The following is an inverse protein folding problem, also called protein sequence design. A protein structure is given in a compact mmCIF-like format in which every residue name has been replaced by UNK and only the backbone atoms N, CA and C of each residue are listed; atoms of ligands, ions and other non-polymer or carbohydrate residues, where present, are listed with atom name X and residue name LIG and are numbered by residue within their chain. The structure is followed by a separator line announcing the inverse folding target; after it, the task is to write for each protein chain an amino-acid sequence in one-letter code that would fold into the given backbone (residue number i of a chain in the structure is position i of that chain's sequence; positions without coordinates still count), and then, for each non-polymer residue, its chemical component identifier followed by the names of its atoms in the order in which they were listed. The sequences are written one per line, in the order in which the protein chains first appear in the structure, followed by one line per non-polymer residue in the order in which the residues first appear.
data_IF_060264524887
#
_entry.id   IF_060264524887
#
_cell.length_a   1.000
_cell.length_b   1.000
_cell.length_c   1.000
_cell.angle_alpha   90.00
_cell.angle_beta   90.00
_cell.angle_gamma   90.00
#
_symmetry.space_group_name_H-M   'P 1'
#
loop_
_entity.id
_entity.type
_entity.pdbx_description
1 polymer ?
#
# COMPACT_ATOMS: atom_id res chain seq x y z
N UNK A 1 1.26 -18.96 -1.89
CA UNK A 1 1.12 -18.97 -3.33
C UNK A 1 1.29 -17.39 -3.74
N UNK A 2 2.97 -16.92 -4.20
CA UNK A 2 2.78 -16.29 -4.65
C UNK A 2 2.66 -15.48 -6.07
N UNK A 3 1.47 -14.68 -6.54
CA UNK A 3 1.68 -14.71 -8.20
C UNK A 3 1.44 -13.30 -8.09
N UNK A 4 2.63 -12.81 -9.32
CA UNK A 4 3.26 -11.40 -9.71
C UNK A 4 3.26 -10.78 -8.35
N UNK A 5 3.84 -10.83 -7.47
CA UNK A 5 3.61 -9.90 -6.38
C UNK A 5 2.69 -10.17 -5.60
N UNK A 6 1.34 -11.06 -5.34
CA UNK A 6 0.06 -10.93 -5.00
C UNK A 6 0.67 -12.05 -3.99
N UNK A 7 0.47 -12.02 -2.49
CA UNK A 7 0.79 -12.69 -1.35
C UNK A 7 -1.09 -12.86 -1.01
N UNK A 8 -1.20 -14.19 0.19
CA UNK A 8 -1.91 -13.84 0.83
C UNK A 8 -2.36 -13.18 2.12
N UNK A 9 -3.32 -12.71 2.56
CA UNK A 9 -3.18 -11.77 3.33
C UNK A 9 -3.16 -11.82 4.09
N UNK A 10 -3.33 -13.05 5.51
CA UNK A 10 -2.75 -13.68 6.59
C UNK A 10 -1.21 -14.02 6.72
N UNK A 11 -1.08 -14.37 5.33
CA UNK A 11 0.84 -14.54 5.40
C UNK A 11 1.70 -13.46 4.91
N UNK A 12 0.57 -12.03 4.72
CA UNK A 12 1.29 -11.20 4.19
C UNK A 12 2.61 -10.34 4.77
N UNK A 13 3.74 -10.10 4.15
CA UNK A 13 4.70 -9.60 4.51
C UNK A 13 5.21 -8.20 4.64
N UNK A 14 4.03 -7.84 4.01
CA UNK A 14 3.64 -5.90 3.99
C UNK A 14 4.08 -4.98 5.54
N UNK A 15 3.13 -6.15 6.55
CA UNK A 15 3.15 -5.78 8.18
C UNK A 15 4.63 -5.49 8.15
N UNK A 16 5.42 -6.41 7.63
CA UNK A 16 7.10 -6.33 8.25
C UNK A 16 8.07 -5.57 7.53
N UNK A 17 7.76 -5.38 6.23
CA UNK A 17 8.54 -4.95 5.17
C UNK A 17 8.17 -3.58 5.06
N UNK A 18 7.06 -3.10 5.11
CA UNK A 18 7.07 -1.21 4.69
C UNK A 18 7.67 -0.38 5.84
N UNK A 19 7.83 -0.77 7.39
CA UNK A 19 8.14 -0.21 8.32
C UNK A 19 9.67 -0.14 7.76
N UNK A 20 10.11 -0.65 7.40
CA UNK A 20 11.58 -0.81 7.22
C UNK A 20 12.14 0.31 5.77
N UNK A 21 10.77 0.68 5.37
CA UNK A 21 11.72 2.33 3.96
C UNK A 21 11.26 3.41 4.88
N UNK A 22 12.58 4.47 4.23
CA UNK A 22 12.67 5.59 5.06
C UNK A 22 12.47 6.52 3.66
N UNK A 23 11.73 7.46 4.34
CA UNK A 23 11.31 8.57 3.17
C UNK A 23 12.04 9.31 2.36
N UNK A 24 12.18 9.69 1.28
CA UNK A 24 13.06 10.07 0.75
C UNK A 24 13.07 10.63 -0.62
N UNK A 25 13.41 11.65 -1.38
CA UNK A 25 13.59 11.89 -2.80
C UNK A 25 12.15 12.65 -3.20
N UNK A 26 11.98 12.37 -4.72
CA UNK A 26 10.78 13.10 -4.88
C UNK A 26 9.31 12.30 -5.06
N UNK A 27 8.85 12.25 -5.76
CA UNK A 27 6.89 11.65 -6.50
C UNK A 27 7.38 11.30 -6.86
N UNK A 28 7.04 10.31 -8.00
CA UNK A 28 6.51 9.33 -9.52
C UNK A 28 5.35 8.74 -9.19
N UNK A 29 4.11 9.76 -8.95
CA UNK A 29 2.95 9.57 -8.60
C UNK A 29 2.36 8.77 -10.01
N UNK A 30 2.32 9.05 -10.76
CA UNK A 30 1.57 8.58 -11.94
C UNK A 30 2.61 7.22 -12.70
N UNK A 31 3.61 7.54 -12.82
CA UNK A 31 4.54 5.83 -12.95
C UNK A 31 4.19 4.96 -11.78
N UNK A 32 4.20 5.33 -10.59
CA UNK A 32 3.55 4.26 -9.81
C UNK A 32 2.45 3.80 -10.31
N UNK A 33 1.12 4.67 -10.54
CA UNK A 33 -0.34 4.51 -10.54
C UNK A 33 -0.16 3.67 -12.00
N UNK A 34 0.46 3.70 -12.79
CA UNK A 34 0.51 2.83 -14.61
C UNK A 34 1.43 1.57 -13.92
N UNK A 35 2.09 1.67 -13.20
CA UNK A 35 2.66 0.46 -12.68
C UNK A 35 1.47 -0.99 -11.67
N UNK A 36 0.95 -0.14 -10.88
CA UNK A 36 0.06 -0.65 -10.39
C UNK A 36 -1.11 -1.26 -11.26
N UNK A 37 -1.86 -0.53 -11.85
CA UNK A 37 -2.60 -0.62 -12.92
C UNK A 37 -2.40 -1.69 -14.00
N UNK A 38 -1.40 -1.58 -14.23
CA UNK A 38 -0.50 -2.81 -15.08
C UNK A 38 -0.56 -4.38 -14.46
N UNK A 39 0.05 -4.11 -13.21
CA UNK A 39 0.05 -5.36 -12.37
C UNK A 39 -1.25 -5.81 -12.52
N UNK A 40 -2.79 -5.02 -11.91
CA UNK A 40 -3.70 -5.69 -11.66
C UNK A 40 -4.17 -6.18 -13.28
N UNK A 41 -4.25 -5.75 -14.07
CA UNK A 41 -4.93 -6.07 -16.01
C UNK A 41 -3.87 -7.05 -15.56
N UNK A 42 -2.67 -7.88 -15.34
CA UNK A 42 -2.04 -8.99 -15.80
C UNK A 42 -2.21 -10.23 -14.96
N UNK A 43 -3.13 -9.33 -13.68
CA UNK A 43 -3.53 -10.91 -12.53
C UNK A 43 -5.10 -10.98 -13.02
N UNK A 44 -5.48 -9.95 -13.27
CA UNK A 44 -7.07 -10.05 -13.99
C UNK A 44 -7.26 -10.92 -15.31
N UNK A 45 -6.33 -10.98 -16.03
CA UNK A 45 -5.77 -11.83 -17.49
C UNK A 45 -5.97 -12.98 -16.58
N UNK A 46 -4.84 -13.21 -16.39
CA UNK A 46 -4.65 -14.24 -16.13
C UNK A 46 -6.31 -15.36 -15.09
N UNK A 47 -6.80 -14.65 -14.24
CA UNK A 47 -7.99 -15.13 -13.86
C UNK A 47 -8.91 -15.30 -14.55
N UNK A 48 -9.01 -14.24 -15.69
CA UNK A 48 -9.60 -14.52 -16.98
C UNK A 48 -9.20 -16.22 -17.30
N UNK A 49 -8.38 -16.13 -17.65
CA UNK A 49 -7.99 -17.40 -18.50
C UNK A 49 -8.37 -18.92 -17.56
N UNK A 50 -8.50 -18.49 -16.23
CA UNK A 50 -9.05 -19.85 -15.30
C UNK A 50 -10.05 -19.65 -15.06
N UNK A 51 -10.87 -19.12 -15.80
CA UNK A 51 -12.50 -19.01 -15.50
C UNK A 51 -12.73 -18.23 -13.57
N UNK A 52 -12.01 -17.76 -13.39
CA UNK A 52 -12.37 -17.24 -11.83
C UNK A 52 -12.51 -15.67 -11.53
N UNK A 53 -12.15 -14.98 -12.42
CA UNK A 53 -12.51 -13.49 -12.25
C UNK A 53 -13.46 -12.66 -11.99
N UNK A 54 -14.97 -13.25 -11.66
CA UNK A 54 -15.79 -13.26 -11.27
C UNK A 54 -16.15 -13.21 -9.95
N UNK A 55 -15.09 -13.81 -9.09
CA UNK A 55 -14.75 -14.38 -7.91
C UNK A 55 -13.88 -13.02 -7.45
N UNK A 56 -13.01 -12.36 -7.82
CA UNK A 56 -12.59 -11.50 -7.64
C UNK A 56 -13.04 -9.93 -7.53
N UNK A 57 -12.78 -9.06 -6.84
CA UNK A 57 -13.07 -7.60 -6.74
C UNK A 57 -11.34 -7.09 -6.19
N UNK A 58 -11.15 -6.14 -7.50
CA UNK A 58 -9.94 -5.31 -7.48
C UNK A 58 -9.90 -4.01 -6.89
N UNK A 59 -8.94 -4.19 -5.84
CA UNK A 59 -8.98 -2.55 -5.01
C UNK A 59 -7.64 -2.14 -5.15
N UNK A 60 -7.68 -1.18 -5.92
CA UNK A 60 -6.00 -0.47 -5.62
C UNK A 60 -6.69 0.86 -5.11
N UNK A 61 -5.68 0.85 -3.73
CA UNK A 61 -5.16 1.92 -2.89
C UNK A 61 -3.97 3.08 -3.12
N UNK A 62 -4.18 4.13 -3.44
CA UNK A 62 -3.27 4.79 -3.90
C UNK A 62 -3.27 5.78 -3.13
N UNK A 63 -2.19 6.41 -2.10
CA UNK A 63 -1.66 7.19 -1.58
C UNK A 63 -0.70 8.45 -1.75
N UNK A 64 -0.68 9.72 -2.00
CA UNK A 64 -0.03 10.48 -1.35
C UNK A 64 0.27 11.48 -1.24
N UNK A 65 1.32 12.58 -0.39
CA UNK A 65 0.87 13.97 0.13
C UNK A 65 1.33 15.33 -1.25
N UNK A 66 1.93 14.76 -2.07
CA UNK A 66 2.21 15.57 -2.93
C UNK A 66 2.19 15.90 -4.42
N UNK A 67 2.46 16.65 -5.26
CA UNK A 67 2.47 16.97 -6.87
C UNK A 67 2.97 15.63 -7.36
N UNK A 68 3.24 15.32 -8.66
CA UNK A 68 4.20 14.38 -9.32
C UNK A 68 4.91 15.35 -9.86
N UNK A 69 6.10 15.53 -9.26
CA UNK A 69 7.38 16.06 -10.47
C UNK A 69 8.28 15.46 -10.60
N UNK A 70 8.17 14.04 -10.04
CA UNK A 70 9.29 13.18 -10.96
C UNK A 70 9.43 11.76 -12.02
N UNK A 71 7.60 11.68 -12.49
CA UNK A 71 7.29 10.91 -13.31
C UNK A 71 8.18 11.21 -14.39
N UNK A 72 8.26 9.99 -15.43
CA UNK A 72 8.80 10.50 -16.77
C UNK A 72 7.24 10.00 -17.70
N UNK A 73 6.08 9.71 -16.93
CA UNK A 73 5.23 9.48 -18.35
C UNK A 73 4.48 10.94 -17.54
N UNK A 74 4.33 11.49 -19.05
CA UNK A 74 3.43 12.87 -18.91
C UNK A 74 1.66 12.77 -18.45
N UNK A 75 1.58 14.11 -17.67
CA UNK A 75 0.02 13.96 -17.36
C UNK A 75 -0.87 13.93 -18.45
N UNK A 76 -0.65 14.31 -19.45
CA UNK A 76 -1.42 13.76 -21.13
C UNK A 76 -1.55 12.11 -21.79
N UNK A 77 -0.44 11.72 -20.99
CA UNK A 77 -0.12 9.96 -21.39
C UNK A 77 -0.69 9.25 -20.28
N UNK A 78 -0.68 9.98 -18.95
CA UNK A 78 -1.62 8.87 -17.83
C UNK A 78 -2.79 9.88 -18.09
N UNK A 79 -3.27 10.22 -18.54
CA UNK A 79 -4.69 10.57 -18.85
C UNK A 79 -5.05 9.80 -19.88
N UNK A 80 -4.45 9.74 -21.02
CA UNK A 80 -4.72 8.52 -22.13
C UNK A 80 -5.21 7.39 -21.41
N UNK A 81 -4.10 7.12 -20.60
CA UNK A 81 -3.80 5.58 -20.06
C UNK A 81 -5.23 5.42 -19.48
N UNK A 82 -5.54 5.86 -18.33
CA UNK A 82 -6.81 6.36 -17.39
C UNK A 82 -7.84 5.83 -18.57
N UNK A 83 -8.23 6.57 -19.50
CA UNK A 83 -9.24 6.31 -20.61
C UNK A 83 -9.32 4.77 -21.25
N UNK A 84 -7.93 4.61 -21.40
CA UNK A 84 -8.10 3.38 -22.00
C UNK A 84 -8.27 2.42 -21.03
N UNK A 85 -7.82 1.82 -19.87
CA UNK A 85 -8.24 1.07 -18.44
C UNK A 85 -9.90 1.22 -18.57
N UNK A 86 -9.87 2.69 -18.63
CA UNK A 86 -11.84 2.61 -18.37
C UNK A 86 -12.42 1.93 -19.75
N UNK A 87 -12.01 1.77 -20.98
CA UNK A 87 -12.66 1.10 -21.73
C UNK A 87 -12.69 -0.42 -21.78
N UNK A 88 -11.30 -0.82 -21.36
CA UNK A 88 -10.93 -2.55 -21.59
C UNK A 88 -11.84 -2.96 -20.24
N UNK A 89 -11.75 -2.63 -19.15
CA UNK A 89 -12.20 -3.25 -18.12
C UNK A 89 -13.62 -2.94 -17.74
N UNK A 90 -13.95 -3.88 -17.29
CA UNK A 90 -16.10 -3.49 -17.02
C UNK A 90 -15.31 -2.59 -15.34
N UNK A 91 -16.62 -1.85 -15.30
CA UNK A 91 -16.77 -0.89 -14.43
C UNK A 91 -16.56 -1.31 -12.86
N UNK A 92 -16.98 -2.66 -12.46
CA UNK A 92 -17.09 -3.34 -11.07
C UNK A 92 -16.23 -4.06 -11.00
N UNK A 93 -15.31 -3.98 -11.63
CA UNK A 93 -13.93 -5.11 -11.54
C UNK A 93 -12.57 -4.08 -10.99
N UNK A 94 -12.74 -3.42 -11.12
CA UNK A 94 -11.11 -2.64 -10.87
C UNK A 94 -11.99 -1.51 -10.16
N UNK A 95 -12.27 -0.94 -8.41
CA UNK A 95 -11.80 -0.07 -8.03
C UNK A 95 -10.40 0.80 -7.32
N UNK A 96 -10.72 2.19 -7.71
CA UNK A 96 -9.31 2.98 -7.34
C UNK A 96 -9.99 3.71 -6.71
N UNK A 97 -8.84 3.84 -5.11
CA UNK A 97 -9.10 5.28 -4.66
C UNK A 97 -7.80 5.77 -4.45
N UNK A 98 -8.17 6.81 -4.63
CA UNK A 98 -6.51 7.78 -4.70
C UNK A 98 -6.92 8.55 -3.08
N UNK A 99 -5.92 8.58 -2.53
CA UNK A 99 -6.03 9.64 -1.02
C UNK A 99 -4.86 10.36 -1.16
N UNK A 100 -5.35 12.04 -1.09
CA UNK A 100 -4.11 12.81 -0.92
C UNK A 100 -4.18 13.23 0.67
N UNK A 101 -3.01 13.40 1.38
CA UNK A 101 -2.77 13.64 2.49
C UNK A 101 -2.12 15.21 2.32
N UNK A 102 -3.06 16.10 3.16
CA UNK A 102 -2.52 17.79 3.23
C UNK A 102 -2.21 18.04 2.15
N UNK A 103 -3.25 17.84 0.82
CA UNK A 103 -3.34 18.46 -0.45
C UNK A 103 -4.79 18.92 -0.62
N UNK A 104 -5.51 19.43 0.21
CA UNK A 104 -6.35 19.93 0.16
C UNK A 104 -6.60 21.46 -0.66
N UNK A 105 -5.67 22.04 -0.27
CA UNK A 105 -5.10 23.54 -0.76
C UNK A 105 -4.15 23.74 -1.92
N UNK A 106 -3.67 22.47 -2.26
CA UNK A 106 -2.67 22.62 -3.48
C UNK A 106 -3.50 22.42 -4.83
N UNK A 107 -3.41 23.59 -5.56
CA UNK A 107 -4.49 23.47 -6.58
C UNK A 107 -4.03 23.00 -7.54
N UNK A 108 -2.69 22.38 -7.68
CA UNK A 108 -2.08 21.57 -9.04
C UNK A 108 -2.35 20.07 -8.79
N UNK A 109 -2.45 19.76 -7.93
CA UNK A 109 -2.96 18.29 -7.62
C UNK A 109 -4.64 18.26 -7.64
N UNK A 110 -5.73 19.44 -6.76
CA UNK A 110 -6.72 19.45 -7.26
C UNK A 110 -7.44 19.41 -8.28
N UNK A 111 -6.33 19.90 -9.30
CA UNK A 111 -6.72 20.10 -10.72
C UNK A 111 -6.08 18.67 -11.67
N UNK A 112 -5.19 18.22 -11.66
CA UNK A 112 -4.76 16.82 -11.77
C UNK A 112 -5.61 16.01 -11.42
N UNK A 113 -6.08 15.49 -9.78
CA UNK A 113 -6.91 14.53 -9.69
C UNK A 113 -8.21 14.94 -10.55
N UNK A 114 -9.37 16.06 -10.58
CA UNK A 114 -10.11 16.03 -11.44
C UNK A 114 -10.59 15.24 -12.71
N UNK A 115 -9.17 15.93 -13.31
CA UNK A 115 -9.08 15.27 -14.60
C UNK A 115 -8.73 13.68 -14.71
N UNK A 116 -7.92 13.08 -13.65
CA UNK A 116 -8.03 11.92 -13.76
C UNK A 116 -9.40 11.29 -13.16
N UNK A 117 -10.58 11.80 -12.43
CA UNK A 117 -11.40 10.91 -12.04
C UNK A 117 -12.22 11.44 -13.13
N UNK A 118 -12.52 12.41 -14.06
CA UNK A 118 -12.98 12.34 -15.39
C UNK A 118 -13.01 11.50 -16.32
N UNK A 119 -11.25 10.88 -16.62
CA UNK A 119 -10.89 10.02 -17.37
C UNK A 119 -11.28 8.95 -16.75
N UNK A 120 -11.13 8.29 -15.86
CA UNK A 120 -10.78 7.08 -15.01
C UNK A 120 -12.72 6.46 -14.78
N UNK A 121 -14.19 7.85 -14.98
CA UNK A 121 -15.03 7.43 -14.51
C UNK A 121 -15.41 6.56 -13.04
N UNK A 122 -16.04 5.86 -12.87
CA UNK A 122 -17.19 5.70 -11.69
C UNK A 122 -15.98 4.74 -11.19
N UNK A 123 -14.85 4.22 -11.67
CA UNK A 123 -14.07 3.31 -11.09
C UNK A 123 -12.87 3.97 -10.39
N UNK A 124 -12.93 5.15 -10.32
CA UNK A 124 -12.08 5.66 -9.02
C UNK A 124 -12.41 6.94 -8.24
N UNK A 125 -12.31 7.04 -7.21
CA UNK A 125 -12.81 7.65 -6.11
C UNK A 125 -11.52 8.79 -5.44
N UNK A 126 -11.65 9.90 -5.38
CA UNK A 126 -10.48 10.51 -4.65
C UNK A 126 -11.23 11.20 -2.85
N UNK A 127 -10.53 11.15 -2.15
CA UNK A 127 -10.04 11.39 -0.74
C UNK A 127 -9.02 12.80 -0.40
N UNK A 128 -9.20 14.00 -0.42
CA UNK A 128 -8.64 14.59 -0.11
C UNK A 128 -8.59 14.67 1.78
N UNK A 129 -7.38 14.37 2.22
CA UNK A 129 -7.53 14.12 3.74
C UNK A 129 -6.61 15.00 4.25
N UNK A 130 -6.47 15.51 5.65
CA UNK A 130 -5.45 15.83 6.88
C UNK A 130 -4.61 14.49 6.95
N UNK A 131 -3.75 14.56 7.50
CA UNK A 131 -3.05 13.76 7.94
C UNK A 131 -3.15 12.76 9.17
N UNK A 132 -4.23 12.90 10.11
CA UNK A 132 -4.64 12.38 11.64
C UNK A 132 -5.78 11.67 11.30
N UNK A 133 -6.22 12.06 9.66
CA UNK A 133 -7.56 11.47 8.86
C UNK A 133 -7.30 9.61 8.24
N UNK A 134 -6.29 9.49 8.05
CA UNK A 134 -5.04 8.39 7.22
C UNK A 134 -5.97 6.92 7.46
N UNK A 135 -5.95 6.65 8.93
CA UNK A 135 -6.79 5.73 9.65
C UNK A 135 -8.38 5.56 9.33
N UNK A 136 -9.27 6.51 9.33
CA UNK A 136 -10.54 6.52 9.49
C UNK A 136 -10.69 6.72 7.69
N UNK A 137 -9.90 7.29 7.07
CA UNK A 137 -9.99 7.11 5.46
C UNK A 137 -10.02 5.30 5.00
N UNK A 138 -8.58 4.65 5.50
CA UNK A 138 -8.86 3.19 5.03
C UNK A 138 -9.50 2.63 5.28
N UNK A 139 -10.40 2.63 7.08
CA UNK A 139 -11.97 1.94 7.31
C UNK A 139 -12.79 2.33 6.66
N UNK A 140 -12.99 3.82 6.47
CA UNK A 140 -14.40 4.15 5.35
C UNK A 140 -13.91 3.26 3.71
N UNK A 141 -12.65 3.53 3.52
CA UNK A 141 -12.88 2.08 2.40
C UNK A 141 -12.95 1.16 2.51
N UNK A 142 -12.59 0.21 3.10
CA UNK A 142 -13.06 -1.13 3.64
C UNK A 142 -14.66 -1.26 3.54
N UNK A 143 -15.41 -0.47 4.36
CA UNK A 143 -16.80 -0.16 4.48
C UNK A 143 -17.49 -0.20 3.32
N UNK A 144 -16.61 0.86 2.31
CA UNK A 144 -17.28 1.04 0.90
C UNK A 144 -17.23 0.37 -0.24
N UNK A 145 -15.91 -0.92 0.10
CA UNK A 145 -15.96 -2.18 -0.49
C UNK A 145 -16.39 -3.27 -0.10
N UNK A 146 -17.19 -3.00 1.09
CA UNK A 146 -18.09 -4.02 1.63
C UNK A 146 -17.15 -5.21 2.75
N UNK A 147 -15.95 -4.86 2.99
CA UNK A 147 -14.99 -5.58 4.29
C UNK A 147 -15.80 -5.12 5.65
N UNK A 148 -16.96 -5.90 6.01
CA UNK A 148 -17.50 -5.86 7.05
C UNK A 148 -16.33 -6.13 8.32
N UNK A 149 -15.71 -5.67 9.11
CA UNK A 149 -15.41 -6.29 10.52
C UNK A 149 -16.46 -6.73 11.02
N UNK A 150 -16.00 -7.97 11.69
CA UNK A 150 -17.19 -8.80 12.24
C UNK A 150 -16.57 -8.66 13.36
N UNK A 151 -16.99 -7.40 13.98
CA UNK A 151 -17.31 -7.15 15.43
C UNK A 151 -18.27 -8.35 16.01
N UNK A 152 -17.53 -9.41 16.41
CA UNK A 152 -18.31 -10.27 17.29
C UNK A 152 -19.24 -9.44 18.47
N UNK A 153 -20.29 -9.52 17.76
CA UNK A 153 -21.43 -8.60 18.65
C UNK A 153 -21.51 -10.12 20.32
N UNK A 154 -21.40 -9.70 21.00
CA UNK A 154 -22.05 -10.32 22.01
C UNK A 154 -23.32 -9.42 22.51
N UNK A 155 -24.48 -10.28 21.95
CA UNK A 155 -25.93 -10.35 22.76
C UNK A 155 -25.82 -9.89 24.36
N UNK A 156 -25.53 -9.08 24.73
CA UNK A 156 -26.39 -8.61 26.27
C UNK A 156 -28.00 -8.46 25.86
N UNK A 157 -28.05 -9.55 26.17
CA UNK A 157 -29.51 -10.03 26.72
C UNK A 157 -29.91 -8.50 27.93
N UNK A 158 -30.26 -7.61 27.93
CA UNK A 158 -30.48 -6.82 28.92
C UNK A 158 -32.50 -7.23 29.58
N UNK A 159 -31.99 -8.28 30.45
CA UNK A 159 -33.25 -8.91 31.32
C UNK A 159 -34.12 -7.31 31.47
N UNK A 160 -35.91 -7.74 30.64
CA UNK A 160 -36.87 -7.95 31.39
C UNK A 160 -37.57 -8.23 30.08
N UNK A 161 -38.86 -9.70 30.87
CA UNK A 161 -40.26 -9.27 29.97
C UNK A 161 -40.12 -10.00 28.66
N UNK A 162 -39.67 -11.27 28.56
CA UNK A 162 -40.86 -12.05 27.60
C UNK A 162 -41.81 -12.08 27.78
N UNK A 163 -43.06 -11.43 26.61
CA UNK A 163 -44.15 -12.06 26.23
C UNK A 163 -44.30 -13.03 24.58
N UNK A 164 -44.43 -13.81 25.09
CA UNK A 164 -44.36 -14.90 23.73
C UNK A 164 -45.51 -14.42 22.97
N UNK A 165 -44.93 -13.56 21.55
CA UNK A 165 -45.85 -13.71 20.36
C UNK A 165 -44.93 -14.23 18.92
N UNK A 166 -45.18 -15.37 18.40
CA UNK A 166 -44.40 -15.83 17.13
C UNK A 166 -43.53 -14.86 16.83
N UNK A 167 -42.05 -15.76 17.55
CA UNK A 167 -41.08 -15.57 16.43
C UNK A 167 -40.96 -16.40 15.36
N UNK A 168 -41.80 -16.24 14.30
CA UNK A 168 -41.16 -15.73 13.04
C UNK A 168 -39.74 -15.88 12.75
N UNK A 169 -39.42 -17.10 13.33
CA UNK A 169 -37.84 -17.19 12.56
C UNK A 169 -37.54 -16.78 11.36
N UNK A 170 -37.50 -15.29 11.70
CA UNK A 170 -36.55 -14.49 10.20
C UNK A 170 -35.24 -14.95 10.11
N UNK A 171 -34.82 -16.13 9.77
CA UNK A 171 -33.47 -16.03 9.68
C UNK A 171 -33.19 -15.21 8.68
N UNK A 172 -32.26 -14.39 9.06
CA UNK A 172 -32.07 -13.57 7.58
C UNK A 172 -30.86 -14.79 6.66
N UNK A 173 -31.73 -15.18 6.11
CA UNK A 173 -30.74 -15.65 4.51
C UNK A 173 -30.38 -14.55 3.71
N UNK A 174 -29.39 -14.12 4.55
CA UNK A 174 -28.65 -12.89 3.93
C UNK A 174 -27.73 -13.89 3.10
N UNK A 175 -28.15 -14.38 2.06
CA UNK A 175 -26.83 -14.90 0.62
C UNK A 175 -26.19 -13.83 0.77
N UNK A 176 -24.97 -13.63 1.53
CA UNK A 176 -23.55 -12.76 1.57
C UNK A 176 -23.23 -13.49 0.43
N UNK A 177 -22.86 -12.35 -0.68
CA UNK A 177 -21.95 -12.99 -1.98
C UNK A 177 -20.27 -12.66 -1.36
N UNK A 178 -19.98 -13.94 -0.38
CA UNK A 178 -18.59 -13.65 -0.31
C UNK A 178 -17.93 -13.39 -1.50
N UNK A 179 -17.40 -12.15 -1.62
CA UNK A 179 -16.68 -12.08 -2.60
C UNK A 179 -14.83 -11.82 -1.87
N UNK A 180 -14.21 -12.72 -2.97
CA UNK A 180 -12.80 -12.46 -2.20
C UNK A 180 -12.07 -10.87 -2.98
N UNK A 181 -11.10 -10.60 -2.08
CA UNK A 181 -10.72 -9.18 -2.84
C UNK A 181 -9.00 -9.41 -3.29
N UNK A 182 -8.75 -8.33 -3.63
CA UNK A 182 -7.52 -8.47 -4.86
C UNK A 182 -6.82 -7.14 -4.65
N UNK A 183 -5.91 -6.59 -3.34
CA UNK A 183 -5.86 -5.81 -2.83
C UNK A 183 -4.93 -5.03 -3.30
N UNK A 184 -3.90 -3.76 -4.03
CA UNK A 184 -2.81 -3.08 -3.88
C UNK A 184 -2.61 -2.14 -3.38
N UNK A 185 -1.46 -1.81 -2.59
CA UNK A 185 -1.37 -0.10 -2.01
C UNK A 185 -0.10 0.37 -3.12
N UNK A 186 -0.49 1.16 -3.49
CA UNK A 186 0.49 1.67 -4.20
C UNK A 186 0.88 3.77 -3.40
N UNK A 187 2.20 3.58 -2.58
CA UNK A 187 2.17 4.57 -1.60
C UNK A 187 3.20 4.95 -1.69
N UNK A 188 2.90 6.40 -1.24
CA UNK A 188 3.74 7.28 -1.29
C UNK A 188 5.32 7.38 -0.40
N UNK A 189 6.34 7.30 -0.46
CA UNK A 189 8.16 7.11 0.25
C UNK A 189 8.53 8.35 -0.04
N UNK A 190 8.12 9.57 -0.73
CA UNK A 190 8.58 10.38 -1.03
C UNK A 190 8.93 11.35 0.73
N UNK A 191 10.37 12.33 0.29
CA UNK A 191 10.39 12.93 1.50
C UNK A 191 9.70 13.74 2.41
N UNK A 192 8.86 14.58 2.08
CA UNK A 192 7.18 14.76 2.49
C UNK A 192 6.70 13.73 3.55
N UNK A 193 6.51 12.23 2.71
CA UNK A 193 6.36 11.38 3.82
C UNK A 193 6.37 11.30 4.90
N UNK A 194 7.85 11.54 5.33
CA UNK A 194 8.72 11.20 6.83
C UNK A 194 7.74 11.20 7.96
N UNK A 195 6.79 12.44 8.15
CA UNK A 195 5.63 12.90 9.49
C UNK A 195 4.74 12.09 9.34
N UNK A 196 4.45 11.25 8.27
CA UNK A 196 2.61 10.56 8.04
C UNK A 196 2.82 8.94 7.49
N UNK A 197 4.52 8.61 7.49
CA UNK A 197 4.84 7.43 7.37
C UNK A 197 4.21 5.74 8.31
N UNK A 198 4.59 6.53 9.22
CA UNK A 198 4.16 5.57 10.35
C UNK A 198 3.28 5.52 10.57
N UNK A 199 1.92 6.61 10.41
CA UNK A 199 0.77 6.49 10.30
C UNK A 199 0.34 5.52 8.64
N UNK A 200 0.86 5.56 7.66
CA UNK A 200 0.47 4.86 6.92
C UNK A 200 0.82 3.36 6.59
N UNK A 201 1.51 3.22 7.60
CA UNK A 201 2.58 1.69 7.63
C UNK A 201 0.64 0.75 8.53
N UNK A 202 0.16 1.80 9.70
CA UNK A 202 -0.74 1.08 10.81
C UNK A 202 -1.69 1.03 9.96
N UNK A 203 -2.24 2.20 9.19
CA UNK A 203 -3.66 1.79 8.59
C UNK A 203 -3.58 1.03 7.20
N UNK A 204 -2.41 0.51 6.64
CA UNK A 204 -2.38 -0.54 6.26
C UNK A 204 -2.23 -2.06 6.82
N UNK A 205 -1.52 -1.77 7.91
CA UNK A 205 -1.48 -3.10 9.21
C UNK A 205 -3.34 -3.29 9.62
N UNK A 206 -3.76 -2.12 9.82
CA UNK A 206 -5.06 -2.65 9.99
C UNK A 206 -6.31 -2.63 8.84
N UNK A 207 -5.69 -2.40 7.60
CA UNK A 207 -6.57 -2.57 6.19
C UNK A 207 -6.55 -4.08 6.08
N UNK A 208 -4.84 -4.72 6.28
CA UNK A 208 -4.86 -6.13 6.37
C UNK A 208 -5.89 -7.24 7.34
N UNK A 209 -5.37 -6.21 8.48
CA UNK A 209 -6.36 -7.04 9.17
C UNK A 209 -7.53 -7.88 9.44
N UNK A 210 -8.78 -7.33 8.63
CA UNK A 210 -10.13 -7.15 7.92
C UNK A 210 -10.02 -8.29 6.74
N UNK A 211 -8.96 -8.28 6.61
CA UNK A 211 -9.08 -9.11 5.22
C UNK A 211 -9.12 -10.89 5.34
N UNK A 212 -9.63 -11.37 4.49
CA UNK A 212 -10.18 -12.67 4.69
C UNK A 212 -8.46 -13.80 4.29
N UNK A 213 -9.03 -15.11 4.38
CA UNK A 213 -7.86 -16.14 3.49
C UNK A 213 -7.89 -16.20 2.46
N UNK A 214 -8.83 -15.74 1.86
CA UNK A 214 -9.03 -15.93 0.43
C UNK A 214 -8.52 -14.65 -0.62
N UNK A 215 -8.18 -13.31 0.28
CA UNK A 215 -8.25 -12.33 -0.12
C UNK A 215 -6.10 -12.38 -0.68
N UNK A 216 -5.96 -11.52 -1.96
CA UNK A 216 -4.28 -11.29 -2.43
C UNK A 216 -4.33 -10.36 -1.72
N UNK A 217 -3.05 -9.49 -1.38
CA UNK A 217 -2.43 -8.33 -1.10
C UNK A 217 -0.74 -8.06 -2.07
N UNK A 218 -0.98 -6.66 -2.40
CA UNK A 218 0.00 -6.67 -2.81
C UNK A 218 0.95 -5.00 -2.68
N UNK A 219 2.01 -4.49 -2.33
CA UNK A 219 2.75 -3.38 -1.86
C UNK A 219 3.62 -2.50 -3.41
N UNK A 220 3.23 -1.67 -3.70
CA UNK A 220 3.99 -0.56 -4.48
C UNK A 220 4.32 0.20 -3.16
N UNK A 221 5.58 0.58 -3.12
CA UNK A 221 6.28 2.13 -2.83
C UNK A 221 6.71 3.13 -4.01
N UNK A 222 6.59 3.92 -4.05
CA UNK A 222 7.46 4.71 -4.87
C UNK A 222 7.84 5.99 -4.14
N UNK A 223 9.01 6.64 -5.00
CA UNK A 223 9.12 8.20 -4.47
C UNK A 223 10.40 8.42 -5.86
N UNK A 224 11.19 8.85 -6.14
CA UNK A 224 12.02 8.75 -7.59
C UNK A 224 11.92 7.54 -8.25
N UNK A 225 11.78 6.35 -7.63
CA UNK A 225 11.53 5.02 -8.42
C UNK A 225 10.56 4.28 -8.02
N UNK A 226 9.91 3.68 -8.64
CA UNK A 226 8.81 2.90 -8.46
C UNK A 226 8.79 1.33 -8.18
N UNK A 227 8.64 0.49 -6.71
CA UNK A 227 9.35 -0.42 -6.58
C UNK A 227 8.12 -1.09 -5.75
N UNK A 228 8.19 -2.49 -6.59
CA UNK A 228 6.84 -3.90 -5.96
C UNK A 228 7.27 -4.59 -4.42
N UNK A 229 7.15 -3.54 -3.62
CA UNK A 229 7.08 -4.37 -2.43
C UNK A 229 7.34 -6.08 -1.65
N UNK A 230 6.60 -6.83 -2.61
CA UNK A 230 6.70 -8.27 -1.96
C UNK A 230 7.20 -8.96 -2.97
N UNK A 231 7.93 -8.29 -3.86
CA UNK A 231 8.84 -9.20 -4.66
C UNK A 231 10.64 -9.00 -4.17
N UNK A 232 10.43 -7.95 -2.91
CA UNK A 232 11.42 -7.71 -2.25
C UNK A 232 11.49 -9.03 -1.60
N UNK A 233 12.05 -10.60 -1.38
CA UNK A 233 12.84 -11.47 -1.22
C UNK A 233 13.89 -11.99 -1.81
N UNK A 234 15.27 -11.34 -1.68
CA UNK A 234 16.26 -11.68 -1.37
C UNK A 234 17.36 -10.54 -1.54
N UNK A 235 17.58 -9.62 -0.55
CA UNK A 235 19.26 -9.79 0.35
C UNK A 235 19.34 -9.80 1.31
N UNK A 236 20.26 -10.95 1.28
CA UNK A 236 20.78 -11.26 3.51
C UNK A 236 21.19 -9.52 3.56
N UNK A 237 20.59 -9.10 5.10
CA UNK A 237 21.25 -7.91 5.28
C UNK A 237 22.74 -8.09 5.37
N UNK A 238 23.20 -7.61 5.03
CA UNK A 238 25.00 -7.63 5.60
C UNK A 238 25.10 -7.26 7.10
N UNK A 239 25.51 -7.78 8.14
CA UNK A 239 25.96 -7.57 9.41
C UNK A 239 26.37 -6.32 9.37
N UNK A 240 25.85 -5.37 10.22
CA UNK A 240 26.67 -4.51 10.34
C UNK A 240 27.80 -4.63 11.58
N UNK A 241 28.75 -4.74 10.71
CA UNK A 241 30.03 -5.05 11.29
C UNK A 241 30.02 -3.22 12.25
N UNK A 242 30.20 -3.74 13.66
CA UNK A 242 30.28 -2.94 14.34
C UNK A 242 31.88 -2.22 14.42
N UNK A 243 32.25 -0.80 14.18
CA UNK A 243 33.23 0.25 14.21
C UNK A 243 33.76 0.02 15.55
N UNK A 244 34.10 -1.05 15.88
CA UNK A 244 34.94 -0.99 17.34
C UNK A 244 36.34 -2.10 17.03
N UNK A 245 37.10 -1.95 16.07
CA UNK A 245 38.08 -2.53 15.55
C UNK A 245 39.49 -1.94 14.90
N UNK A 246 38.83 -0.97 14.86
CA UNK A 246 40.01 0.25 14.24
C UNK A 246 40.69 0.85 15.28
N UNK A 247 40.14 1.28 16.28
CA UNK A 247 41.13 2.14 17.38
C UNK A 247 42.26 1.19 18.31
N UNK A 248 42.78 -0.18 18.16
CA UNK A 248 43.31 -1.16 18.90
C UNK A 248 44.84 -0.81 17.87
N UNK A 249 44.69 -0.44 17.15
CA UNK A 249 45.96 -1.11 16.07
C UNK A 249 46.90 0.33 15.43
N UNK A 250 46.43 1.33 16.15
CA UNK A 250 47.21 2.75 15.63
C UNK A 250 48.40 3.25 17.71
N UNK A 251 47.97 2.47 18.26
CA UNK A 251 48.93 2.46 19.35
C UNK A 251 49.93 1.75 19.65
N UNK A 252 50.24 0.66 19.05
CA UNK A 252 51.50 -0.13 18.92
C UNK A 252 52.63 0.07 18.00
N UNK A 253 52.26 1.14 16.76
CA UNK A 253 53.61 1.40 16.08
C UNK A 253 54.26 2.98 16.17
N UNK A 254 54.05 3.49 17.81
CA UNK A 254 54.97 4.88 17.59
C UNK A 254 55.96 4.27 18.77
N UNK A 255 55.78 3.08 18.90
CA UNK A 255 57.34 2.70 20.12
C UNK A 255 58.54 1.66 19.25
N UNK A 256 58.73 2.31 18.11
CA UNK A 256 60.07 1.43 17.88
C UNK A 256 60.23 2.93 16.79
N UNK A 257 60.80 3.73 16.86
CA UNK A 257 62.05 4.84 16.32
C UNK A 257 63.05 5.67 17.24
N UNK A 258 63.77 5.10 17.77
CA UNK A 258 65.07 5.70 18.63
C UNK A 258 65.95 4.55 18.89
N UNK A 259 66.75 3.53 18.28
CA UNK A 259 67.73 3.73 18.82
C UNK A 259 68.15 2.91 16.71
N UNK A 260 70.06 3.19 16.95
CA UNK A 260 70.88 3.08 16.23
C UNK A 260 71.06 3.92 14.92
N UNK A 261 71.45 5.45 15.89
CA UNK A 261 72.95 5.78 14.52
C UNK A 261 74.16 6.02 15.53
N UNK A 262 75.25 5.24 15.97
CA UNK A 262 76.70 5.37 15.83
C UNK A 262 77.44 4.15 15.29
N UNK A 263 77.98 4.22 14.11
CA UNK A 263 79.72 3.48 14.43
C UNK A 263 80.12 4.06 13.12
N UNK A 264 81.19 4.37 13.13
CA UNK A 264 82.60 4.49 11.46
C UNK A 264 82.15 5.44 10.80
N UNK A 265 82.80 6.84 10.37
CA UNK A 265 84.08 6.72 9.91
C UNK A 265 84.46 8.35 10.81
#
# INVERSE_FOLDING_TARGET
MEILGFESAPQSKLNNILPRFSCSGATAFRDAVVKGNQLMQQLLDLFCKKGAHDKFKFVHVVLTDGEDNRSQISLQEFLAYQVRLKNELPENILQTFYIGVNVENNQTVQQEMRAILQCSGKSAQYFPIHSNGINEIFQKIQMQIGLRVQQKGIIIESNQQSIAFMQKQLQPVLQMKVNNYIVLFTLDISGSMQGNWGKVCNAVSGFLGNLGSNDLVSGIVFNDKVEVVTQLTAQPQKPVQSQQYYNQNQQQVSNRRDDEVYQNF
#
